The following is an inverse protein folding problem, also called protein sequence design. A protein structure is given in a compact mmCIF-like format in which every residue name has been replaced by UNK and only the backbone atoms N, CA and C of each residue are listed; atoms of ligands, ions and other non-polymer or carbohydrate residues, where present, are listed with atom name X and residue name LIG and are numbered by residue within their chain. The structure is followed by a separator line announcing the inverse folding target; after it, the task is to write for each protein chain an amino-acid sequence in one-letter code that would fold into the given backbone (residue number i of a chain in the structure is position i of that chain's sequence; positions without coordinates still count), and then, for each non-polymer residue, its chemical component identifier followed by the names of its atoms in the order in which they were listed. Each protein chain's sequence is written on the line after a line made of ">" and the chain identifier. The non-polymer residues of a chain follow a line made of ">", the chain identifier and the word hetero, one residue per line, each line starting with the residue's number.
data_IF_812586048247
#
_entry.id   IF_812586048247
#
_cell.length_a   1.000
_cell.length_b   1.000
_cell.length_c   1.000
_cell.angle_alpha   90.00
_cell.angle_beta   90.00
_cell.angle_gamma   90.00
#
_symmetry.space_group_name_H-M   'P 1'
#
loop_
_entity.id
_entity.type
_entity.pdbx_description
1 polymer ?
#
# COMPACT_ATOMS: atom_id res chain seq x y z
N UNK A 1 -1.22 10.88 -5.05
CA UNK A 1 -1.42 10.17 -3.83
C UNK A 1 -1.43 8.55 -3.98
N UNK A 2 -0.22 7.95 -3.58
CA UNK A 2 -0.04 6.34 -3.78
C UNK A 2 -0.89 5.73 -3.67
N UNK A 3 -1.30 5.88 -2.32
CA UNK A 3 -2.19 4.90 -1.90
C UNK A 3 -4.09 5.09 -2.31
N UNK A 4 -4.97 6.43 -2.90
CA UNK A 4 -5.36 5.75 -3.97
C UNK A 4 -5.24 5.00 -5.08
N UNK A 5 -4.11 5.69 -5.75
CA UNK A 5 -3.63 5.14 -7.08
C UNK A 5 -3.80 3.36 -6.77
N UNK A 6 -3.40 2.79 -5.76
CA UNK A 6 -3.31 1.40 -5.10
C UNK A 6 -4.27 0.48 -5.36
N UNK A 7 -5.16 1.50 -4.27
CA UNK A 7 -6.88 1.52 -4.85
C UNK A 7 -7.55 1.44 -5.98
N UNK A 8 -7.83 2.61 -6.59
CA UNK A 8 -7.88 2.09 -7.89
C UNK A 8 -7.35 1.17 -8.63
N UNK A 9 -5.71 0.88 -8.89
CA UNK A 9 -5.51 -0.21 -9.68
C UNK A 9 -5.86 -1.92 -8.82
N UNK A 10 -6.30 -2.19 -7.48
CA UNK A 10 -7.27 -3.24 -7.22
C UNK A 10 -8.69 -3.04 -7.81
N UNK A 11 -9.29 -2.40 -7.74
CA UNK A 11 -10.18 -1.98 -8.62
C UNK A 11 -10.45 -2.93 -10.19
N UNK A 12 -8.87 -2.38 -10.43
CA UNK A 12 -8.78 -2.90 -12.13
C UNK A 12 -8.57 -4.32 -12.65
N UNK A 13 -8.28 -4.88 -11.06
CA UNK A 13 -7.60 -6.48 -11.06
C UNK A 13 -5.95 -6.50 -11.42
N UNK A 14 -5.00 -5.18 -11.37
CA UNK A 14 -4.01 -4.94 -11.50
C UNK A 14 -3.38 -5.19 -10.49
N UNK A 15 -3.19 -5.88 -9.61
CA UNK A 15 -2.76 -6.36 -7.92
C UNK A 15 -1.15 -6.20 -8.36
N UNK A 16 -0.42 -6.25 -9.05
CA UNK A 16 1.18 -6.43 -9.23
C UNK A 16 1.13 -4.42 -9.51
N UNK A 17 0.88 -3.94 -10.12
CA UNK A 17 0.95 -2.26 -9.87
C UNK A 17 0.16 -1.84 -8.97
N UNK A 18 -0.70 -2.41 -8.46
CA UNK A 18 -1.74 -2.01 -7.11
C UNK A 18 -0.56 -2.38 -5.42
N UNK A 19 0.29 -3.69 -5.99
CA UNK A 19 1.55 -3.31 -4.68
C UNK A 19 2.02 -2.82 -4.69
N UNK A 20 3.11 -2.08 -6.10
CA UNK A 20 4.04 -1.66 -6.10
C UNK A 20 3.95 0.32 -5.69
N UNK A 21 2.92 0.56 -5.93
CA UNK A 21 1.70 1.62 -5.37
C UNK A 21 1.80 1.47 -3.94
N UNK A 22 1.00 0.70 -3.39
CA UNK A 22 1.31 0.66 -1.89
C UNK A 22 2.40 0.50 -1.27
N UNK A 23 3.60 -0.39 -1.70
CA UNK A 23 4.96 -0.63 -1.28
C UNK A 23 5.27 1.04 -1.30
N UNK A 24 5.33 2.06 -2.27
CA UNK A 24 5.69 3.34 -2.09
C UNK A 24 4.77 4.25 -1.24
N UNK A 25 3.56 3.92 -0.97
CA UNK A 25 2.96 4.69 0.13
C UNK A 25 3.11 3.89 1.68
N UNK A 26 3.38 3.30 1.82
CA UNK A 26 4.36 2.12 2.98
C UNK A 26 5.39 2.88 3.24
N UNK A 27 6.32 3.17 2.20
CA UNK A 27 7.72 3.86 2.14
C UNK A 27 7.61 5.10 3.18
N UNK A 28 6.49 6.04 2.23
CA UNK A 28 6.52 7.51 2.63
C UNK A 28 5.97 7.58 4.05
N UNK A 29 4.86 6.87 3.91
CA UNK A 29 4.46 6.68 5.68
C UNK A 29 5.43 6.64 6.47
N UNK A 30 6.46 5.68 6.70
CA UNK A 30 7.55 5.18 7.20
C UNK A 30 8.50 6.30 7.41
N UNK A 31 8.72 7.04 6.44
CA UNK A 31 9.75 8.01 6.21
C UNK A 31 8.62 9.58 6.94
N UNK A 32 7.30 9.82 6.98
CA UNK A 32 6.83 10.49 7.75
C UNK A 32 6.46 10.35 8.87
N UNK A 33 6.26 9.47 9.58
CA UNK A 33 5.71 9.23 10.78
C UNK A 33 6.29 8.15 11.47
N UNK A 34 7.24 7.57 11.05
CA UNK A 34 8.14 6.43 11.98
C UNK A 34 7.64 5.12 11.14
N UNK A 35 8.34 3.91 11.54
CA UNK A 35 7.37 2.51 11.38
C UNK A 35 6.52 1.98 12.39
N UNK A 36 6.29 2.54 13.42
CA UNK A 36 5.55 2.02 14.30
C UNK A 36 4.72 3.20 14.45
N UNK A 37 4.25 3.81 13.54
CA UNK A 37 3.12 4.47 13.38
C UNK A 37 1.91 3.56 13.07
N UNK A 38 0.27 4.13 13.64
CA UNK A 38 -1.02 3.28 12.82
C UNK A 38 -1.37 3.09 11.66
N UNK A 39 -0.74 4.84 11.26
CA UNK A 39 -0.85 4.60 9.30
C UNK A 39 0.08 3.78 8.94
N UNK A 40 1.33 3.73 9.40
CA UNK A 40 1.92 2.67 8.70
C UNK A 40 1.31 1.38 8.77
N UNK A 41 1.33 0.67 10.18
CA UNK A 41 0.76 -0.65 9.99
C UNK A 41 -0.51 -1.06 9.00
N UNK A 42 -1.40 -0.16 8.99
CA UNK A 42 -2.32 0.45 8.20
C UNK A 42 -2.17 0.22 7.02
N UNK A 43 -1.29 1.43 6.28
CA UNK A 43 -1.19 0.40 4.71
C UNK A 43 -0.10 -0.85 4.97
N UNK A 44 0.25 -1.18 5.55
CA UNK A 44 1.41 -2.51 5.48
C UNK A 44 0.51 -3.34 5.57
N UNK A 45 -0.79 -3.77 6.15
CA UNK A 45 -2.06 -4.68 6.35
C UNK A 45 -2.40 -4.99 5.08
N UNK A 46 -2.42 -3.63 4.35
CA UNK A 46 -3.22 -3.30 3.26
C UNK A 46 -2.12 -3.73 1.70
N UNK A 47 -1.11 -3.28 2.00
CA UNK A 47 0.15 -4.47 0.74
C UNK A 47 -0.12 -5.72 1.42
N UNK A 48 0.02 -6.14 2.33
CA UNK A 48 -0.45 -7.72 2.75
C UNK A 48 -1.43 -8.35 1.95
N UNK A 49 -2.44 -7.23 2.25
CA UNK A 49 -4.11 -8.08 1.68
C UNK A 49 -3.52 -8.46 0.18
N UNK A 50 -3.18 -7.20 -0.73
CA UNK A 50 -2.99 -7.76 -2.23
C UNK A 50 -1.85 -8.28 -2.48
N UNK A 51 -1.14 -8.42 -1.78
CA UNK A 51 -0.06 -9.84 -2.05
C UNK A 51 -0.74 -11.24 -1.49
N UNK A 52 -1.93 -11.44 -1.30
CA UNK A 52 -2.79 -12.65 -0.73
C UNK A 52 -3.40 -12.63 -2.49
N UNK A 53 -3.75 -12.08 -3.19
CA UNK A 53 -4.92 -11.64 -4.12
C UNK A 53 -3.71 -11.96 -5.23
N UNK A 54 -2.71 -12.36 -5.67
CA UNK A 54 -1.34 -12.89 -6.46
C UNK A 54 -0.89 -14.54 -6.12
#
# INVERSE_FOLDING_TARGET
>A
NHGKLAIALEDLHRYEEAIQHAEKAVSIAVDAYGSSHPEVEKRQQYLNKLKKEI
#
